data_IF_940903649922
#
_entry.id   IF_940903649922
#
_cell.length_a   1.000
_cell.length_b   1.000
_cell.length_c   1.000
_cell.angle_alpha   90.00
_cell.angle_beta   90.00
_cell.angle_gamma   90.00
#
_symmetry.space_group_name_H-M   'P 1'
#
loop_
_entity.id
_entity.type
_entity.pdbx_description
1 polymer ?
#
# COMPACT_ATOMS: atom_id res chain seq x y z
N UNK A 1 -2.25 -7.13 -48.84
CA UNK A 1 -3.12 -7.31 -47.30
C UNK A 1 -2.13 -6.70 -46.49
N UNK A 2 -1.28 -5.48 -46.40
CA UNK A 2 -0.28 -4.86 -45.63
C UNK A 2 -0.23 -3.92 -45.35
N UNK A 3 -0.65 -2.87 -45.38
CA UNK A 3 -0.89 -1.17 -45.30
C UNK A 3 -1.86 -0.99 -43.63
N UNK A 4 -2.75 -1.81 -43.64
CA UNK A 4 -3.54 -2.44 -42.85
C UNK A 4 -2.73 -2.47 -41.50
N UNK A 5 -1.98 -3.55 -41.48
CA UNK A 5 -1.19 -4.11 -40.60
C UNK A 5 0.22 -3.26 -40.07
N UNK A 6 0.69 -2.70 -40.57
CA UNK A 6 1.12 -1.53 -40.23
C UNK A 6 0.81 -0.18 -39.48
N UNK A 7 -0.53 -0.28 -39.77
CA UNK A 7 -1.06 0.79 -38.92
C UNK A 7 -1.02 0.67 -37.82
N UNK A 8 -1.53 -1.04 -37.49
CA UNK A 8 -1.67 -1.40 -36.05
C UNK A 8 -0.84 -1.63 -35.16
N UNK A 9 0.48 -2.35 -35.70
CA UNK A 9 1.39 -1.98 -35.19
C UNK A 9 2.22 -0.75 -34.38
N UNK A 10 1.93 0.40 -35.12
CA UNK A 10 2.12 1.55 -34.91
C UNK A 10 1.38 2.28 -34.31
N UNK A 11 0.00 1.85 -34.01
CA UNK A 11 -1.06 2.44 -32.98
C UNK A 11 -0.57 1.51 -31.63
N UNK A 12 -0.52 -0.31 -31.63
CA UNK A 12 -0.18 -0.56 -30.47
C UNK A 12 1.23 -0.31 -29.94
N UNK A 13 2.19 0.43 -30.83
CA UNK A 13 3.66 1.00 -29.80
C UNK A 13 3.48 2.36 -29.28
N UNK A 14 2.27 3.27 -29.27
CA UNK A 14 1.90 4.19 -28.39
C UNK A 14 0.82 3.99 -27.30
N UNK A 15 -0.08 3.05 -27.77
CA UNK A 15 -1.13 2.57 -26.61
C UNK A 15 -0.99 1.83 -25.27
N UNK A 16 0.35 1.20 -25.93
CA UNK A 16 0.43 0.31 -24.71
C UNK A 16 1.69 0.64 -23.45
N UNK A 17 2.40 1.99 -23.65
CA UNK A 17 3.47 2.23 -23.49
C UNK A 17 2.34 3.31 -22.10
N UNK A 18 1.55 4.14 -22.98
CA UNK A 18 0.55 5.38 -22.90
C UNK A 18 -0.21 4.07 -21.25
N UNK A 19 -1.38 3.34 -21.71
CA UNK A 19 -1.45 2.80 -20.99
C UNK A 19 -1.06 1.73 -19.34
N UNK A 20 0.56 1.39 -19.79
CA UNK A 20 1.55 1.21 -18.67
C UNK A 20 1.73 2.66 -17.83
N UNK A 21 2.42 3.40 -18.49
CA UNK A 21 2.16 4.68 -17.71
C UNK A 21 1.05 5.35 -16.43
N UNK A 22 0.07 5.42 -17.40
CA UNK A 22 -1.61 5.34 -16.71
C UNK A 22 -1.54 4.50 -15.33
N UNK A 23 -1.24 3.22 -15.53
CA UNK A 23 -1.24 2.56 -14.71
C UNK A 23 -0.60 2.69 -13.51
N UNK A 24 0.66 2.62 -14.00
CA UNK A 24 1.91 3.08 -12.44
C UNK A 24 1.53 4.42 -11.90
N UNK A 25 0.83 5.42 -12.43
CA UNK A 25 0.88 6.40 -11.74
C UNK A 25 -0.54 6.31 -10.91
N UNK A 26 -1.90 5.67 -11.43
CA UNK A 26 -2.36 5.32 -10.38
C UNK A 26 -2.27 4.57 -9.29
N UNK A 27 -1.00 3.39 -9.32
CA UNK A 27 -0.54 3.08 -8.35
C UNK A 27 -0.20 3.89 -7.49
N UNK A 28 0.77 4.63 -8.15
CA UNK A 28 1.28 5.57 -6.53
C UNK A 28 0.70 5.96 -6.09
N UNK A 29 -0.27 6.43 -6.66
CA UNK A 29 -1.38 7.47 -6.05
C UNK A 29 -2.19 6.25 -5.05
N UNK A 30 -2.64 5.46 -4.93
CA UNK A 30 -2.81 4.21 -4.32
C UNK A 30 -2.04 3.86 -3.32
N UNK A 31 -0.61 3.51 -3.40
CA UNK A 31 0.07 3.28 -2.36
C UNK A 31 0.22 4.14 -1.39
N UNK A 32 0.09 5.82 -2.24
CA UNK A 32 0.14 7.04 -1.41
C UNK A 32 -0.72 6.81 -0.10
N UNK A 33 -2.09 6.78 -1.01
CA UNK A 33 -3.31 6.79 -0.04
C UNK A 33 -3.18 6.10 1.22
N UNK A 34 -2.84 4.15 0.61
CA UNK A 34 -2.89 3.22 1.50
C UNK A 34 -2.19 3.46 2.75
N UNK A 35 -0.67 4.07 2.23
CA UNK A 35 0.65 4.30 3.37
C UNK A 35 -0.24 5.46 4.12
N UNK A 36 -0.87 6.10 3.67
CA UNK A 36 -1.71 7.56 4.89
C UNK A 36 -2.37 6.63 5.82
N UNK A 37 -3.44 5.72 4.94
CA UNK A 37 -4.35 5.08 5.96
C UNK A 37 -4.14 4.31 7.29
N UNK A 38 -2.76 3.56 6.92
CA UNK A 38 -2.34 2.89 7.78
C UNK A 38 -0.80 3.62 9.05
N UNK A 39 -0.92 5.10 8.68
CA UNK A 39 -0.40 5.82 9.56
C UNK A 39 1.26 5.40 9.32
N UNK A 40 2.17 5.36 7.94
CA UNK A 40 3.30 4.56 7.64
C UNK A 40 3.88 5.55 6.70
N UNK A 41 4.94 5.89 7.46
CA UNK A 41 5.63 7.32 6.17
C UNK A 41 5.42 7.34 4.77
N UNK A 42 4.01 7.90 4.43
CA UNK A 42 3.59 8.12 2.95
C UNK A 42 4.79 7.88 1.61
N UNK A 43 5.23 9.04 1.86
CA UNK A 43 7.04 9.57 1.12
C UNK A 43 7.61 8.77 0.56
N UNK A 44 8.16 7.79 2.06
CA UNK A 44 9.14 6.93 1.69
C UNK A 44 8.51 5.40 0.75
N UNK A 45 7.55 5.64 0.78
CA UNK A 45 6.97 4.46 0.47
C UNK A 45 6.54 4.33 -1.45
N UNK A 46 5.92 5.40 -1.73
CA UNK A 46 5.71 6.54 -2.62
C UNK A 46 7.78 6.31 -3.54
N UNK A 47 8.71 7.00 -2.82
CA UNK A 47 9.99 6.61 -3.13
C UNK A 47 10.32 4.94 -3.48
N UNK A 48 9.79 4.35 -2.40
CA UNK A 48 10.87 2.90 -2.53
C UNK A 48 9.94 2.22 -4.17
N UNK A 49 8.48 2.93 -4.08
CA UNK A 49 8.47 2.35 -5.48
C UNK A 49 8.49 2.61 -6.87
N UNK A 50 9.29 4.01 -6.82
CA UNK A 50 9.88 4.62 -7.79
C UNK A 50 11.16 3.72 -7.90
N UNK A 51 11.93 3.78 -6.85
CA UNK A 51 13.62 3.12 -6.99
C UNK A 51 13.48 1.88 -7.36
N UNK A 52 12.75 0.77 -6.99
CA UNK A 52 12.61 -0.57 -6.71
C UNK A 52 11.79 -1.01 -8.03
N UNK A 53 11.40 -0.28 -8.75
CA UNK A 53 10.73 -0.53 -10.18
C UNK A 53 9.28 -1.28 -9.46
N UNK A 54 7.91 -1.30 -10.19
CA UNK A 54 6.95 -1.07 -9.51
C UNK A 54 6.31 -2.15 -9.05
N UNK A 55 6.56 -3.90 -9.47
CA UNK A 55 6.42 -5.07 -8.87
C UNK A 55 6.70 -5.32 -7.81
N UNK A 56 8.56 -5.04 -7.42
CA UNK A 56 8.87 -5.07 -6.44
C UNK A 56 8.49 -4.00 -5.37
N UNK A 57 8.69 -2.62 -5.45
CA UNK A 57 8.42 -1.90 -4.64
C UNK A 57 7.34 -2.20 -4.19
N UNK A 58 5.78 -2.55 -4.79
CA UNK A 58 4.64 -2.87 -4.44
C UNK A 58 4.82 -4.16 -3.42
N UNK A 59 5.77 -5.40 -3.58
CA UNK A 59 5.85 -6.58 -2.40
C UNK A 59 6.13 -5.82 -1.78
N UNK A 60 7.44 -5.26 -1.33
CA UNK A 60 7.67 -4.69 -0.14
C UNK A 60 6.98 -4.07 0.63
N UNK A 61 6.14 -2.99 -0.05
CA UNK A 61 5.49 -2.55 0.47
C UNK A 61 4.65 -3.45 1.51
N UNK A 62 3.73 -4.35 0.51
CA UNK A 62 2.64 -5.14 0.98
C UNK A 62 3.53 -6.30 2.33
N UNK A 63 4.43 -6.66 2.23
CA UNK A 63 5.00 -6.85 3.55
C UNK A 63 5.60 -6.72 4.57
N UNK A 64 6.23 -5.68 4.24
CA UNK A 64 6.91 -4.76 5.48
C UNK A 64 6.01 -3.26 5.65
N UNK A 65 5.42 -3.07 4.58
CA UNK A 65 4.98 -1.11 5.13
C UNK A 65 3.49 -1.72 5.40
N UNK A 66 2.79 -2.77 5.41
CA UNK A 66 1.21 -2.89 5.94
C UNK A 66 1.54 -3.55 7.49
N UNK A 67 1.78 -3.01 8.42
CA UNK A 67 1.97 -3.32 9.62
C UNK A 67 0.79 -2.79 10.43
N UNK A 68 -0.14 -3.70 11.03
CA UNK A 68 -1.20 -3.64 11.61
C UNK A 68 -0.75 -2.96 12.75
N UNK A 69 -1.10 -1.54 13.33
CA UNK A 69 -1.14 -0.78 14.71
C UNK A 69 -0.71 -1.57 15.80
N UNK A 70 0.62 -1.65 16.82
CA UNK A 70 0.24 -2.71 17.56
C UNK A 70 0.25 -1.72 19.24
N UNK A 71 -0.73 -2.10 19.76
CA UNK A 71 -0.82 -1.72 20.93
C UNK A 71 -1.12 -2.34 22.44
N UNK A 72 -0.07 -2.02 23.06
CA UNK A 72 -0.14 -2.55 24.82
C UNK A 72 -1.33 -2.14 25.52
N UNK A 73 -1.85 -3.55 25.75
CA UNK A 73 -2.87 -3.64 26.80
C UNK A 73 -2.13 -3.00 28.31
N UNK A 74 -2.96 -1.86 28.74
CA UNK A 74 -2.47 -1.46 30.10
C UNK A 74 -3.13 -1.93 31.27
N UNK A 75 -3.82 -3.12 30.79
CA UNK A 75 -3.31 -4.24 32.24
C UNK A 75 -2.97 -5.22 32.65
N UNK A 76 -2.58 -6.32 31.57
CA UNK A 76 -1.87 -7.19 31.47
C UNK A 76 -0.08 -6.72 30.91
N UNK A 77 0.08 -5.73 30.06
CA UNK A 77 0.92 -5.72 28.97
C UNK A 77 0.86 -5.87 27.90
N UNK A 78 0.56 -7.02 27.25
CA UNK A 78 0.23 -8.01 26.38
C UNK A 78 0.27 -7.11 24.94
N UNK A 79 1.17 -7.18 24.05
CA UNK A 79 1.35 -6.54 22.83
C UNK A 79 0.34 -7.02 21.78
N UNK A 80 -0.98 -6.75 21.10
CA UNK A 80 -1.72 -7.39 20.19
C UNK A 80 -2.10 -5.81 19.32
N UNK A 81 -2.76 -6.53 18.03
CA UNK A 81 -3.50 -5.68 17.32
C UNK A 81 -4.39 -4.21 17.86
N UNK A 82 -4.25 -2.79 16.95
CA UNK A 82 -5.28 -2.02 18.02
C UNK A 82 -6.46 -2.47 17.09
N UNK A 83 -6.90 -3.51 16.87
CA UNK A 83 -8.03 -3.85 15.64
C UNK A 83 -9.31 -4.47 16.85
N UNK A 84 -8.32 -5.39 17.76
CA UNK A 84 -9.28 -5.48 18.90
C UNK A 84 -9.52 -4.33 20.09
N UNK A 85 -11.09 -4.35 20.29
CA UNK A 85 -11.54 -4.00 21.46
C UNK A 85 -11.19 -4.46 22.39
N UNK A 86 -11.09 -5.68 22.84
CA UNK A 86 -11.10 -5.95 23.66
C UNK A 86 -10.00 -6.96 23.83
N UNK A 87 -8.54 -7.07 25.00
CA UNK A 87 -7.57 -7.60 25.25
C UNK A 87 -8.08 -9.09 24.94
N UNK A 88 -7.53 -9.58 24.57
CA UNK A 88 -7.62 -11.45 23.94
C UNK A 88 -6.36 -12.64 25.21
N UNK A 89 -6.15 -11.48 25.96
CA UNK A 89 -5.36 -12.37 27.10
C UNK A 89 -6.20 -12.02 28.51
N UNK A 90 -6.49 -10.69 28.99
CA UNK A 90 -7.20 -10.71 29.84
C UNK A 90 -8.93 -9.94 29.87
N UNK A 91 -9.26 -9.70 28.76
CA UNK A 91 -10.76 -9.09 28.26
C UNK A 91 -10.75 -7.86 28.91
N UNK A 92 -9.47 -7.02 29.52
CA UNK A 92 -9.55 -5.80 28.94
C UNK A 92 -10.01 -5.08 28.38
N UNK A 93 -11.39 -3.48 28.40
CA UNK A 93 -11.02 -2.78 27.44
C UNK A 93 -9.76 -2.19 26.61
N UNK A 94 -9.47 -1.74 25.43
CA UNK A 94 -8.68 -1.68 24.66
C UNK A 94 -8.66 0.09 24.49
N UNK A 95 -8.30 0.87 24.79
CA UNK A 95 -8.38 2.10 25.09
C UNK A 95 -7.35 2.42 23.34
N UNK A 96 -7.97 2.26 22.02
CA UNK A 96 -7.35 2.13 20.94
C UNK A 96 -7.30 3.78 20.35
N UNK A 97 -8.16 5.04 20.88
CA UNK A 97 -8.15 6.19 20.26
C UNK A 97 -6.95 7.33 20.22
N UNK A 98 -6.05 6.84 20.93
CA UNK A 98 -4.63 7.51 20.59
C UNK A 98 -4.33 7.33 19.14
N UNK A 99 -4.78 6.04 18.64
CA UNK A 99 -4.03 5.68 17.15
C UNK A 99 -5.31 5.94 16.21
N UNK A 100 -6.00 6.34 16.10
CA UNK A 100 -7.20 6.55 15.29
C UNK A 100 -7.29 8.21 15.17
N UNK A 101 -6.64 8.83 15.81
CA UNK A 101 -7.19 10.22 16.42
C UNK A 101 -5.93 11.17 15.72
#
# INVERSE_FOLDING_TARGET
MGFFEELSFIANIYIWPIIVFLVNLAMLVWIYRDAKNYNTYPILWVLAAVILNFPLGLILYLLYGRKDPKVVCRHCHNKQSSDLEYCANCGAEMDNREYYA
#
